data_IF_102974043752
#
_entry.id   IF_102974043752
#
_cell.length_a   1.000
_cell.length_b   1.000
_cell.length_c   1.000
_cell.angle_alpha   90.00
_cell.angle_beta   90.00
_cell.angle_gamma   90.00
#
_symmetry.space_group_name_H-M   'P 1'
#
loop_
_entity.id
_entity.type
_entity.pdbx_description
1 polymer ?
#
# COMPACT_ATOMS: atom_id res chain seq x y z
N UNK A 1 -13.56 -12.71 -9.08
CA UNK A 1 -12.29 -13.06 -10.19
C UNK A 1 -13.34 -12.68 -11.45
N UNK A 2 -14.53 -13.14 -12.11
CA UNK A 2 -14.94 -12.79 -13.28
C UNK A 2 -15.06 -11.78 -13.95
N UNK A 3 -14.55 -10.79 -13.27
CA UNK A 3 -14.60 -9.57 -14.22
C UNK A 3 -13.02 -9.48 -15.01
N UNK A 4 -11.97 -10.47 -14.29
CA UNK A 4 -10.60 -10.18 -15.46
C UNK A 4 -10.37 -11.02 -16.61
N UNK A 5 -11.44 -11.66 -16.67
CA UNK A 5 -11.46 -12.57 -17.93
C UNK A 5 -11.78 -11.56 -19.73
N UNK A 6 -11.76 -10.27 -19.57
CA UNK A 6 -11.80 -9.38 -20.72
C UNK A 6 -10.52 -9.24 -20.63
N UNK A 7 -10.05 -10.01 -21.49
CA UNK A 7 -7.89 -9.66 -22.24
C UNK A 7 -7.62 -8.26 -21.64
N UNK A 8 -8.21 -7.10 -22.35
CA UNK A 8 -7.71 -5.91 -22.43
C UNK A 8 -7.84 -5.21 -20.83
N UNK A 9 -8.30 -5.79 -19.83
CA UNK A 9 -8.53 -5.71 -18.28
C UNK A 9 -7.08 -5.81 -17.33
N UNK A 10 -7.13 -7.28 -17.97
CA UNK A 10 -5.39 -8.10 -17.31
C UNK A 10 -4.91 -7.36 -17.88
N UNK A 11 -4.35 -6.89 -18.77
CA UNK A 11 -3.35 -6.47 -19.46
C UNK A 11 -3.08 -4.56 -19.21
N UNK A 12 -4.26 -3.96 -18.74
CA UNK A 12 -4.40 -2.91 -17.78
C UNK A 12 -3.70 -2.48 -16.58
N UNK A 13 -4.40 -3.78 -16.09
CA UNK A 13 -3.92 -4.35 -14.37
C UNK A 13 -2.36 -4.71 -14.67
N UNK A 14 -1.95 -5.44 -15.63
CA UNK A 14 -0.25 -6.15 -15.48
C UNK A 14 0.40 -4.69 -15.75
N UNK A 15 -0.06 -3.77 -16.53
CA UNK A 15 0.16 -2.32 -16.49
C UNK A 15 0.85 -1.40 -15.54
N UNK A 16 -0.42 -1.44 -14.49
CA UNK A 16 0.48 -1.05 -13.41
C UNK A 16 1.28 -1.56 -12.15
N UNK A 17 1.13 -3.10 -12.29
CA UNK A 17 2.46 -3.21 -11.72
C UNK A 17 3.84 -3.41 -12.03
N UNK A 18 4.13 -3.17 -13.70
CA UNK A 18 5.33 -3.07 -14.27
C UNK A 18 5.37 -1.62 -14.11
N UNK A 19 4.99 -0.49 -13.82
CA UNK A 19 5.10 1.25 -13.27
C UNK A 19 5.23 0.68 -12.01
N UNK A 20 5.00 -0.01 -10.98
CA UNK A 20 5.66 0.15 -9.80
C UNK A 20 6.70 -0.90 -9.99
N UNK A 21 7.10 -1.67 -10.58
CA UNK A 21 8.51 -2.48 -10.40
C UNK A 21 9.61 -1.49 -11.20
N UNK A 22 9.11 -0.58 -11.99
CA UNK A 22 9.95 0.71 -12.90
C UNK A 22 9.83 2.09 -11.78
N UNK A 23 8.81 1.99 -10.88
CA UNK A 23 9.13 2.82 -9.66
C UNK A 23 9.85 2.43 -8.33
N UNK A 24 10.41 1.51 -7.96
CA UNK A 24 10.79 0.59 -7.23
C UNK A 24 9.59 0.75 -5.79
N UNK A 25 8.14 0.67 -6.36
CA UNK A 25 7.41 0.10 -5.31
C UNK A 25 7.22 -1.03 -4.73
N UNK A 26 7.18 -1.79 -5.73
CA UNK A 26 7.36 -3.27 -5.80
C UNK A 26 8.42 -4.06 -6.45
N UNK A 27 9.05 -4.87 -5.63
CA UNK A 27 10.03 -5.88 -6.34
C UNK A 27 10.00 -7.31 -7.01
N UNK A 28 10.28 -8.13 -7.48
CA UNK A 28 10.28 -9.50 -7.33
C UNK A 28 11.24 -10.14 -6.12
N UNK A 29 10.35 -11.28 -5.57
CA UNK A 29 11.31 -11.94 -4.89
C UNK A 29 12.07 -13.15 -5.63
N UNK A 30 13.53 -13.16 -5.69
CA UNK A 30 14.54 -13.97 -5.89
C UNK A 30 13.95 -15.52 -5.83
N UNK A 31 14.36 -16.50 -6.90
CA UNK A 31 13.93 -17.78 -6.52
C UNK A 31 14.43 -18.60 -5.58
N UNK A 32 15.37 -18.09 -5.03
CA UNK A 32 16.51 -18.16 -3.54
C UNK A 32 15.58 -18.08 -2.13
N UNK A 33 14.93 -17.03 -2.38
CA UNK A 33 14.17 -16.30 -1.26
C UNK A 33 12.59 -16.67 -0.88
N UNK A 34 12.07 -17.68 -2.03
CA UNK A 34 10.67 -18.07 -2.36
C UNK A 34 9.83 -18.99 -0.67
N UNK A 35 11.15 -19.58 -0.50
CA UNK A 35 11.22 -20.72 0.61
C UNK A 35 11.29 -19.74 2.41
N UNK A 36 11.79 -18.22 2.03
CA UNK A 36 11.72 -17.98 3.57
C UNK A 36 10.26 -17.37 4.45
N UNK A 37 10.09 -16.99 5.12
CA UNK A 37 9.28 -17.25 6.34
C UNK A 37 8.24 -15.79 5.70
N UNK A 38 7.24 -16.15 5.39
CA UNK A 38 6.54 -14.79 4.15
C UNK A 38 5.12 -14.92 4.68
N UNK A 39 4.28 -13.84 4.41
CA UNK A 39 2.91 -13.18 4.13
C UNK A 39 2.31 -12.94 3.28
N UNK A 40 1.71 -13.68 2.52
CA UNK A 40 1.09 -13.16 1.25
C UNK A 40 -0.66 -12.12 1.25
N UNK A 41 -0.12 -11.60 0.82
CA UNK A 41 -1.14 -10.35 0.51
C UNK A 41 -2.23 -10.87 -0.55
N UNK A 42 -3.44 -11.13 -0.26
CA UNK A 42 -4.67 -11.12 -1.34
C UNK A 42 -4.92 -9.84 -2.10
N UNK A 43 -5.07 -9.67 -2.98
CA UNK A 43 -4.99 -8.39 -3.91
C UNK A 43 -6.49 -8.57 -5.01
N UNK A 44 -6.82 -7.63 -5.55
CA UNK A 44 -7.85 -7.39 -6.11
C UNK A 44 -7.86 -5.81 -7.18
N UNK A 45 -7.82 -6.16 -8.61
CA UNK A 45 -8.48 -5.18 -9.36
C UNK A 45 -10.10 -4.01 -8.71
N UNK A 46 -9.80 -3.21 -8.46
CA UNK A 46 -10.69 -1.95 -8.54
C UNK A 46 -10.68 -0.84 -9.70
N UNK A 47 -11.87 -0.86 -10.47
CA UNK A 47 -11.83 -0.69 -12.07
C UNK A 47 -13.00 0.77 -11.69
N UNK A 48 -12.56 1.75 -11.61
CA UNK A 48 -13.14 3.09 -11.50
C UNK A 48 -13.36 3.49 -12.91
N UNK A 49 -13.91 3.55 -13.99
CA UNK A 49 -14.16 3.78 -15.78
C UNK A 49 -14.45 5.52 -15.70
N UNK A 50 -14.95 6.12 -14.35
CA UNK A 50 -14.92 7.14 -14.15
C UNK A 50 -13.97 8.10 -13.82
N UNK A 51 -12.99 7.15 -13.71
CA UNK A 51 -11.75 8.37 -12.32
C UNK A 51 -10.78 8.70 -14.18
N UNK A 52 -10.30 10.14 -13.67
CA UNK A 52 -9.81 10.81 -14.88
C UNK A 52 -7.99 10.25 -14.77
N UNK A 53 -7.68 9.63 -13.61
CA UNK A 53 -6.43 9.94 -13.17
C UNK A 53 -6.16 8.48 -13.44
N UNK A 54 -7.08 7.50 -12.94
CA UNK A 54 -6.03 5.70 -12.85
C UNK A 54 -7.45 4.94 -13.08
N UNK A 55 -8.08 4.17 -13.74
CA UNK A 55 -8.63 3.42 -14.29
C UNK A 55 -8.66 2.39 -13.40
N UNK A 56 -7.70 1.39 -13.33
CA UNK A 56 -7.42 0.66 -12.36
C UNK A 56 -6.53 0.61 -11.50
N UNK A 57 -7.15 0.18 -10.05
CA UNK A 57 -6.69 0.43 -8.59
C UNK A 57 -6.03 -1.35 -8.20
N UNK A 58 -4.72 -1.92 -7.89
CA UNK A 58 -5.08 -2.85 -7.06
C UNK A 58 -4.99 -2.43 -6.07
N UNK A 59 -5.65 -3.27 -5.00
CA UNK A 59 -6.49 -2.83 -3.86
C UNK A 59 -5.62 -4.50 -3.15
N UNK A 60 -4.80 -4.30 -1.77
CA UNK A 60 -4.60 -5.52 -0.83
C UNK A 60 -5.00 -5.31 0.48
N UNK A 61 -5.85 -6.96 0.76
CA UNK A 61 -6.36 -6.97 2.02
C UNK A 61 -5.18 -7.60 3.35
N UNK A 62 -4.78 -6.66 4.34
CA UNK A 62 -4.11 -7.33 5.17
C UNK A 62 -4.97 -7.60 6.17
N UNK A 63 -5.92 -7.67 5.77
CA UNK A 63 -7.26 -8.32 6.96
C UNK A 63 -7.71 -9.31 6.91
N UNK A 64 -7.21 -9.74 5.67
CA UNK A 64 -7.78 -11.08 5.12
C UNK A 64 -7.06 -12.24 5.38
N UNK A 65 -7.85 -13.45 6.41
CA UNK A 65 -7.17 -14.27 7.40
C UNK A 65 -7.48 -15.45 6.91
N UNK A 66 -7.12 -17.01 7.31
CA UNK A 66 -7.24 -18.06 7.22
C UNK A 66 -8.17 -18.15 8.23
N UNK A 67 -9.30 -19.22 8.56
CA UNK A 67 -9.90 -19.65 9.48
C UNK A 67 -9.19 -20.26 10.47
N UNK A 68 -9.03 -19.72 12.08
CA UNK A 68 -8.89 -19.67 13.07
C UNK A 68 -6.94 -19.52 12.98
N UNK A 69 -6.75 -18.58 12.18
CA UNK A 69 -5.18 -17.61 12.07
C UNK A 69 -5.17 -16.13 12.27
N UNK A 70 -4.67 -15.31 12.54
CA UNK A 70 -4.47 -14.08 12.73
C UNK A 70 -4.23 -13.55 11.47
N UNK A 71 -4.61 -12.24 10.92
CA UNK A 71 -4.37 -11.69 9.99
C UNK A 71 -3.22 -10.90 10.28
N UNK A 72 -2.35 -10.51 8.76
CA UNK A 72 -1.15 -9.32 8.75
C UNK A 72 -1.34 -8.17 10.00
N UNK A 73 -2.76 -8.04 10.04
CA UNK A 73 -3.16 -6.44 10.83
C UNK A 73 -3.32 -6.82 12.09
N UNK A 74 -3.06 -7.79 12.50
CA UNK A 74 -3.92 -8.21 13.81
C UNK A 74 -1.94 -8.94 14.43
N UNK A 75 -0.98 -9.08 13.60
CA UNK A 75 0.35 -9.28 13.86
C UNK A 75 0.75 -8.45 14.06
N UNK A 76 0.40 -6.93 13.36
CA UNK A 76 1.44 -5.99 13.76
C UNK A 76 0.88 -4.86 14.65
N UNK A 77 1.55 -4.37 15.34
CA UNK A 77 1.72 -3.51 16.27
C UNK A 77 1.02 -1.72 15.20
N UNK A 78 -0.11 -1.45 15.57
CA UNK A 78 -0.82 -0.24 15.00
C UNK A 78 0.20 0.79 15.09
N UNK A 79 0.83 1.35 16.09
CA UNK A 79 1.17 2.61 17.06
C UNK A 79 0.20 3.28 17.18
N UNK A 80 0.64 4.55 17.57
CA UNK A 80 -0.46 5.17 18.59
C UNK A 80 -0.91 6.32 17.24
N UNK A 81 -2.90 6.60 17.45
CA UNK A 81 -2.90 7.13 16.89
C UNK A 81 -2.78 8.74 16.57
N UNK A 82 -1.59 8.88 16.05
CA UNK A 82 -0.92 10.72 15.72
C UNK A 82 -2.41 11.48 15.21
N UNK A 83 -3.17 11.14 14.10
CA UNK A 83 -3.99 11.85 13.65
C UNK A 83 -4.59 12.67 14.61
N UNK A 84 -4.19 14.33 14.38
CA UNK A 84 -4.93 15.35 14.35
C UNK A 84 -6.91 15.06 14.59
N UNK A 85 -7.61 15.59 15.56
CA UNK A 85 -9.03 15.82 15.16
C UNK A 85 -9.31 17.32 14.25
N UNK A 86 -9.77 16.62 13.83
CA UNK A 86 -10.42 17.71 12.71
C UNK A 86 -11.16 19.42 13.19
N UNK A 87 -11.54 19.36 14.37
CA UNK A 87 -12.28 20.42 15.05
C UNK A 87 -11.18 21.67 15.38
N UNK A 88 -10.24 20.60 16.11
CA UNK A 88 -8.78 21.74 16.56
C UNK A 88 -7.94 21.91 15.06
N UNK A 89 -7.83 21.22 14.08
CA UNK A 89 -7.03 21.77 12.84
C UNK A 89 -7.46 23.17 12.49
N UNK A 90 -9.40 22.62 12.33
CA UNK A 90 -10.57 24.02 11.57
C UNK A 90 -10.12 25.11 12.07
N UNK A 91 -10.17 24.97 14.00
CA UNK A 91 -9.99 26.26 14.76
C UNK A 91 -8.45 26.63 14.59
N UNK A 92 -7.23 26.13 14.80
CA UNK A 92 -6.51 26.79 14.10
C UNK A 92 -5.92 27.64 12.91
N UNK A 93 -6.35 26.84 11.77
CA UNK A 93 -6.51 27.23 10.71
C UNK A 93 -7.39 28.61 10.57
N UNK A 94 -8.24 28.69 11.57
CA UNK A 94 -9.27 30.27 11.55
C UNK A 94 -8.48 31.11 12.32
N UNK A 95 -7.99 31.03 12.77
CA UNK A 95 -6.59 31.98 13.71
C UNK A 95 -6.26 32.83 12.59
N UNK A 96 -5.53 32.82 11.78
CA UNK A 96 -4.77 33.86 10.82
C UNK A 96 -5.49 33.97 9.59
N UNK A 97 -5.27 35.59 8.91
CA UNK A 97 -6.22 35.74 7.82
C UNK A 97 -5.60 35.01 6.60
N UNK A 98 -4.78 34.38 6.52
CA UNK A 98 -4.36 33.21 5.80
C UNK A 98 -3.39 32.04 6.10
N UNK A 99 -4.30 31.19 5.18
CA UNK A 99 -4.31 29.63 5.80
C UNK A 99 -3.41 29.19 4.18
N UNK A 100 -2.36 28.60 4.71
CA UNK A 100 -1.57 27.77 3.56
C UNK A 100 -2.31 25.62 3.61
N UNK A 101 -2.24 25.80 2.57
CA UNK A 101 -2.76 24.00 2.16
C UNK A 101 -2.04 23.40 1.13
N UNK A 102 -1.55 22.22 1.04
CA UNK A 102 -0.77 21.58 0.47
C UNK A 102 -1.23 19.49 1.15
N UNK A 103 -1.18 18.89 -0.42
CA UNK A 103 -1.00 17.83 -0.60
C UNK A 103 -0.10 16.84 -0.97
N UNK A 104 -0.18 16.07 0.07
CA UNK A 104 1.28 15.26 -0.60
C UNK A 104 1.14 14.05 -1.21
N UNK A 105 1.24 13.99 -2.57
CA UNK A 105 1.04 13.06 -3.82
C UNK A 105 1.75 11.86 -3.14
N UNK A 106 1.08 10.31 -2.99
CA UNK A 106 1.11 9.66 -2.91
C UNK A 106 2.10 9.47 -1.45
N UNK A 107 1.94 10.18 -0.29
CA UNK A 107 2.61 10.45 0.72
C UNK A 107 3.18 8.80 1.13
N UNK A 108 2.05 7.54 1.23
CA UNK A 108 2.86 6.31 1.56
C UNK A 108 4.02 5.71 1.15
N UNK A 109 3.68 6.12 -0.38
CA UNK A 109 4.93 5.30 -1.08
C UNK A 109 6.59 6.23 -1.08
N UNK A 110 6.50 7.32 -0.68
CA UNK A 110 7.75 8.21 -0.07
C UNK A 110 8.63 7.07 1.21
N UNK A 111 7.54 6.65 1.84
CA UNK A 111 8.63 6.03 3.05
C UNK A 111 8.74 4.25 2.58
N UNK A 112 10.29 3.87 2.72
CA UNK A 112 10.55 2.55 2.04
C UNK A 112 10.46 1.76 3.78
N UNK A 113 10.11 0.35 3.26
CA UNK A 113 10.25 -0.85 4.00
C UNK A 113 10.90 -1.20 4.53
N UNK A 114 12.22 -1.83 5.61
CA UNK A 114 13.03 -2.34 5.80
C UNK A 114 13.00 -3.57 5.19
N UNK A 115 14.28 -3.70 4.33
CA UNK A 115 14.43 -5.25 3.55
C UNK A 115 13.60 -6.56 4.29
N UNK A 116 14.15 -6.52 5.71
CA UNK A 116 13.48 -8.00 6.75
C UNK A 116 11.88 -7.75 7.01
N UNK A 117 11.24 -6.91 6.31
CA UNK A 117 9.77 -6.93 7.06
C UNK A 117 9.36 -7.24 5.38
N UNK A 118 9.96 -6.96 4.48
CA UNK A 118 9.79 -7.08 2.47
C UNK A 118 8.52 -8.20 2.67
N UNK A 119 8.83 -9.84 3.62
CA UNK A 119 8.77 -10.40 3.46
C UNK A 119 7.24 -10.75 3.64
N UNK A 120 6.75 -9.72 4.61
CA UNK A 120 5.73 -10.04 4.91
C UNK A 120 4.48 -9.09 4.04
N UNK A 121 5.04 -8.44 3.55
CA UNK A 121 3.90 -7.82 2.37
C UNK A 121 4.03 -8.22 0.95
N UNK A 122 4.63 -9.11 0.48
CA UNK A 122 4.49 -10.68 -0.57
C UNK A 122 3.15 -10.66 -1.26
N UNK A 123 2.84 -10.66 -2.72
CA UNK A 123 1.44 -10.87 -3.07
C UNK A 123 1.93 -11.19 -4.26
N UNK A 124 1.05 -12.36 -5.22
CA UNK A 124 1.08 -13.51 -6.47
C UNK A 124 0.36 -12.35 -7.16
N UNK A 125 1.13 -12.59 -8.55
CA UNK A 125 1.06 -12.12 -10.00
C UNK A 125 0.02 -13.11 -10.81
N UNK A 126 -0.32 -13.56 -11.63
CA UNK A 126 -0.94 -14.61 -12.04
C UNK A 126 -0.62 -13.98 -13.55
N UNK A 127 0.78 -14.91 -14.06
CA UNK A 127 1.21 -14.27 -15.71
C UNK A 127 1.45 -15.58 -16.00
N UNK A 128 1.10 -16.17 -17.60
CA UNK A 128 1.00 -16.83 -18.33
C UNK A 128 2.08 -18.05 -18.14
N UNK A 129 1.51 -18.85 -17.16
CA UNK A 129 2.12 -20.27 -16.68
C UNK A 129 3.48 -20.14 -15.82
N UNK A 130 3.82 -18.86 -15.77
CA UNK A 130 4.57 -18.69 -14.16
C UNK A 130 3.80 -17.69 -13.31
N UNK A 131 4.30 -18.24 -11.74
CA UNK A 131 3.55 -17.25 -10.90
C UNK A 131 4.62 -16.54 -10.38
N UNK A 132 4.46 -15.24 -10.64
CA UNK A 132 5.60 -14.09 -9.98
C UNK A 132 5.12 -13.82 -8.86
N UNK A 133 5.96 -13.55 -8.00
CA UNK A 133 5.76 -13.44 -6.17
C UNK A 133 6.50 -11.52 -6.37
N UNK A 134 5.99 -11.27 -6.08
CA UNK A 134 6.06 -9.84 -5.75
C UNK A 134 6.40 -9.09 -4.24
N UNK A 135 7.12 -8.48 -3.57
CA UNK A 135 7.30 -7.95 -2.42
C UNK A 135 6.92 -6.40 -2.74
N UNK A 136 6.44 -5.43 -1.56
CA UNK A 136 5.86 -4.15 -1.46
C UNK A 136 7.55 -3.99 -1.04
N UNK A 137 8.15 -2.77 -1.03
CA UNK A 137 9.58 -2.11 -1.48
C UNK A 137 9.03 -0.78 -0.32
N UNK A 138 7.63 -0.13 -0.53
CA UNK A 138 7.51 0.85 0.28
C UNK A 138 6.14 0.55 0.87
N UNK A 139 6.04 1.60 2.62
CA UNK A 139 4.68 1.63 2.87
C UNK A 139 3.03 1.68 2.06
N UNK A 140 2.59 0.59 2.51
CA UNK A 140 1.29 0.55 1.41
C UNK A 140 0.11 0.90 2.31
N UNK A 141 -1.30 0.89 1.38
CA UNK A 141 -2.42 1.01 1.55
C UNK A 141 -3.17 -0.02 2.68
N UNK A 142 -3.91 -0.34 3.20
CA UNK A 142 -4.28 -1.36 4.34
C UNK A 142 -3.99 -1.84 5.29
N UNK A 143 -2.78 -1.39 5.41
CA UNK A 143 -1.62 -2.35 6.32
C UNK A 143 -1.86 -1.24 7.82
N UNK A 144 -2.03 -1.61 8.86
CA UNK A 144 -2.87 -0.62 10.18
C UNK A 144 -1.44 -0.32 10.79
N UNK A 145 -0.37 -0.51 10.35
CA UNK A 145 0.44 0.43 11.12
C UNK A 145 1.17 1.59 9.93
N UNK A 146 0.19 1.65 8.99
CA UNK A 146 0.82 2.88 7.77
C UNK A 146 0.58 4.40 7.84
N UNK A 147 -0.67 4.32 8.70
CA UNK A 147 -0.86 5.78 9.51
C UNK A 147 -0.21 6.28 10.36
N UNK A 148 0.33 5.08 11.12
CA UNK A 148 1.09 5.91 12.17
C UNK A 148 2.53 5.97 11.38
N UNK A 149 3.13 5.52 11.04
CA UNK A 149 4.24 5.42 10.60
C UNK A 149 4.41 7.05 9.37
N UNK A 150 3.48 7.61 9.15
CA UNK A 150 3.68 7.91 7.78
C UNK A 150 3.73 9.15 8.83
N UNK A 151 2.50 9.69 9.96
CA UNK A 151 2.52 10.54 10.71
C UNK A 151 3.72 10.92 11.29
N UNK A 152 3.93 9.98 11.97
CA UNK A 152 5.87 10.24 13.06
C UNK A 152 6.32 10.47 11.90
N UNK A 153 6.82 10.01 10.85
CA UNK A 153 7.78 10.58 9.99
C UNK A 153 7.88 12.09 9.35
N UNK A 154 6.39 12.26 9.16
CA UNK A 154 6.39 13.65 9.11
C UNK A 154 6.24 14.63 10.39
N UNK A 155 5.85 14.35 11.48
CA UNK A 155 6.17 15.32 12.59
C UNK A 155 7.80 15.13 12.59
N UNK A 156 8.71 13.86 12.81
CA UNK A 156 9.76 14.12 12.93
C UNK A 156 10.41 14.90 12.04
N UNK A 157 10.14 14.92 10.41
CA UNK A 157 10.45 16.65 9.31
C UNK A 157 10.34 17.37 9.75
N UNK A 158 9.25 17.70 10.32
CA UNK A 158 8.77 18.80 11.06
C UNK A 158 9.89 19.59 12.41
N UNK A 159 10.09 18.51 12.85
CA UNK A 159 10.66 18.80 14.42
C UNK A 159 12.06 19.14 14.42
N UNK A 160 12.87 18.87 13.16
CA UNK A 160 13.95 19.22 12.68
C UNK A 160 14.11 19.87 11.36
#
# INVERSE_FOLDING_TARGET
>A
MNKLRNGKFFEDYKSVFRQWEDLNIIERVPEVELNNECHYLPHRPVIKLDSATTKIRPVFDASAREKGKPSLNDCLYKGVNLIERIPDILDRFRIYPVGIVADIEKAFLMLSVALKDRDYLRFFFPCNEKQLVYMHCRVWFGVSSSPYLLNASIMHLLEN
#
